data_IF_313723760797
#
_entry.id   IF_313723760797
#
_cell.length_a   1.000
_cell.length_b   1.000
_cell.length_c   1.000
_cell.angle_alpha   90.00
_cell.angle_beta   90.00
_cell.angle_gamma   90.00
#
_symmetry.space_group_name_H-M   'P 1'
#
loop_
_entity.id
_entity.type
_entity.pdbx_description
1 polymer ?
#
# COMPACT_ATOMS: atom_id res chain seq x y z
N UNK A 1 5.85 -11.72 11.81
CA UNK A 1 4.42 -10.82 11.98
C UNK A 1 3.27 -10.95 11.13
N UNK A 2 2.09 -10.73 11.46
CA UNK A 2 1.16 -10.63 10.45
C UNK A 2 0.58 -9.66 10.81
N UNK A 3 -0.15 -8.94 9.61
CA UNK A 3 -0.88 -7.42 9.73
C UNK A 3 -2.54 -7.71 9.52
N UNK A 4 -2.78 -7.15 10.37
CA UNK A 4 -4.36 -7.16 10.60
C UNK A 4 -4.99 -6.28 10.12
N UNK A 5 -6.33 -5.83 10.02
CA UNK A 5 -7.37 -5.30 9.46
C UNK A 5 -7.57 -4.45 8.16
N UNK A 6 -8.40 -3.38 8.05
CA UNK A 6 -8.03 -2.87 6.88
C UNK A 6 -7.78 -1.79 6.66
N UNK A 7 -7.77 -1.57 5.65
CA UNK A 7 -7.04 0.09 5.14
C UNK A 7 -7.99 0.80 3.87
N UNK A 8 -7.75 1.82 4.25
CA UNK A 8 -8.42 2.90 3.37
C UNK A 8 -7.28 2.93 1.63
N UNK A 9 -8.18 3.50 0.71
CA UNK A 9 -7.42 4.01 -0.21
C UNK A 9 -6.48 5.28 0.17
N UNK A 10 -7.15 6.27 1.28
CA UNK A 10 -6.41 7.51 1.18
C UNK A 10 -5.13 7.04 2.17
N UNK A 11 -5.06 6.33 3.05
CA UNK A 11 -3.92 5.92 3.31
C UNK A 11 -3.18 5.10 3.03
N UNK A 12 -3.03 4.67 1.66
CA UNK A 12 -2.73 4.19 1.18
C UNK A 12 -1.66 4.93 0.25
N UNK A 13 -2.43 6.00 -0.18
CA UNK A 13 -2.20 6.69 -1.40
C UNK A 13 -1.23 7.49 -0.66
N UNK A 14 -1.35 8.07 0.76
CA UNK A 14 -0.60 8.99 1.60
C UNK A 14 0.66 8.35 1.71
N UNK A 15 0.77 7.45 1.84
CA UNK A 15 2.06 6.01 2.45
C UNK A 15 2.93 6.34 1.06
N UNK A 16 2.39 6.22 -0.16
CA UNK A 16 3.17 5.80 -1.22
C UNK A 16 3.33 7.50 -1.70
N UNK A 17 3.11 8.20 -1.69
CA UNK A 17 3.64 9.66 -1.70
C UNK A 17 4.80 9.91 -1.16
N UNK A 18 4.38 9.63 -0.01
CA UNK A 18 5.41 9.78 0.72
C UNK A 18 7.25 8.95 1.25
N UNK A 19 6.99 7.67 0.03
CA UNK A 19 7.76 6.84 0.12
C UNK A 19 7.95 6.52 -1.88
N UNK A 20 8.32 7.87 -2.53
CA UNK A 20 9.14 7.37 -3.72
C UNK A 20 8.42 6.34 -4.67
N UNK A 21 7.32 6.53 -4.65
CA UNK A 21 6.06 5.74 -5.44
C UNK A 21 5.74 6.77 -6.63
N UNK A 22 5.08 6.41 -7.75
CA UNK A 22 4.87 7.04 -8.43
C UNK A 22 3.13 6.44 -8.47
N UNK A 23 2.03 7.42 -7.71
CA UNK A 23 0.96 6.91 -8.63
C UNK A 23 -0.27 6.88 -9.72
N UNK A 24 -0.74 5.74 -10.18
CA UNK A 24 -1.23 5.86 -11.38
C UNK A 24 -2.46 5.33 -10.96
N UNK A 25 -3.53 6.23 -11.98
CA UNK A 25 -5.19 5.77 -11.98
C UNK A 25 -5.78 4.87 -13.11
N UNK A 26 -6.17 3.87 -13.56
CA UNK A 26 -7.10 3.70 -14.58
C UNK A 26 -7.76 2.20 -14.41
N UNK A 27 -8.72 2.59 -14.82
CA UNK A 27 -9.48 1.23 -14.78
C UNK A 27 -10.25 1.88 -13.28
N UNK A 28 -11.07 0.92 -12.86
CA UNK A 28 -10.91 -0.30 -11.40
C UNK A 28 -10.12 0.02 -10.41
N UNK A 29 -8.77 0.15 -10.49
CA UNK A 29 -7.70 -0.06 -9.92
C UNK A 29 -6.91 0.94 -10.12
N UNK A 30 -6.30 1.38 -8.81
CA UNK A 30 -5.22 2.35 -8.38
C UNK A 30 -4.23 1.52 -8.72
N UNK A 31 -2.99 2.14 -9.38
CA UNK A 31 -1.76 1.21 -9.35
C UNK A 31 -0.44 2.61 -8.21
N UNK A 32 0.42 1.82 -7.35
CA UNK A 32 1.44 2.58 -7.01
C UNK A 32 3.03 1.69 -7.39
N UNK A 33 4.00 2.72 -8.47
CA UNK A 33 4.80 1.70 -8.57
C UNK A 33 5.92 2.63 -7.89
N UNK A 34 7.10 1.05 -7.38
CA UNK A 34 8.14 1.73 -6.56
C UNK A 34 8.88 1.78 -7.39
N UNK A 35 9.39 3.38 -7.45
CA UNK A 35 10.70 3.92 -8.48
C UNK A 35 12.27 3.10 -8.07
N UNK A 36 12.51 2.85 -6.95
CA UNK A 36 13.60 1.89 -7.36
C UNK A 36 13.65 0.86 -7.95
N UNK A 37 12.72 -0.21 -7.71
CA UNK A 37 12.61 -1.14 -8.44
C UNK A 37 12.12 -1.76 -9.32
N UNK A 38 10.59 -0.68 -9.82
CA UNK A 38 10.05 -0.86 -10.28
C UNK A 38 8.78 -2.17 -10.06
N UNK A 39 8.83 -2.02 -8.77
CA UNK A 39 7.30 -3.14 -8.27
C UNK A 39 6.25 -2.41 -8.12
N UNK A 40 4.81 -3.14 -8.61
CA UNK A 40 3.79 -2.47 -8.83
C UNK A 40 2.82 -2.91 -7.59
N UNK A 41 2.33 -1.87 -7.54
CA UNK A 41 1.43 -2.47 -6.51
C UNK A 41 -0.01 -2.13 -6.68
N UNK A 42 -1.46 -3.43 -6.63
CA UNK A 42 -2.47 -2.89 -7.45
C UNK A 42 -3.21 -2.73 -5.97
N UNK A 43 -3.97 -2.07 -6.14
CA UNK A 43 -5.17 -1.86 -5.22
C UNK A 43 -6.40 -1.31 -5.67
N UNK A 44 -7.94 -1.72 -4.61
CA UNK A 44 -9.31 -1.02 -5.51
C UNK A 44 -9.38 0.41 -5.08
N UNK A 45 -10.05 1.26 -6.41
CA UNK A 45 -10.50 2.06 -5.87
C UNK A 45 -11.27 2.82 -4.65
N UNK A 46 -12.07 1.72 -4.04
CA UNK A 46 -12.57 1.74 -3.21
C UNK A 46 -11.79 2.51 -1.46
N UNK A 47 -12.98 3.07 -1.22
CA UNK A 47 -12.66 3.51 0.20
C UNK A 47 -12.09 2.95 1.42
N UNK A 48 -12.55 1.52 1.23
CA UNK A 48 -12.30 0.37 2.33
C UNK A 48 -11.40 -0.51 1.64
N UNK A 49 -9.94 -0.96 2.02
CA UNK A 49 -9.55 -2.01 1.59
C UNK A 49 -9.61 -3.03 2.16
N UNK A 50 -9.97 -4.40 1.72
CA UNK A 50 -10.03 -5.61 2.46
C UNK A 50 -8.48 -5.80 3.29
N UNK A 51 -8.83 -6.99 4.27
CA UNK A 51 -7.74 -7.61 5.50
C UNK A 51 -6.52 -8.22 4.01
N UNK A 52 -7.00 -8.77 3.46
CA UNK A 52 -6.61 -9.43 2.69
C UNK A 52 -5.87 -8.59 1.36
N UNK A 53 -5.92 -7.95 0.71
CA UNK A 53 -5.79 -6.88 0.19
C UNK A 53 -4.35 -6.40 0.81
N UNK A 54 -4.86 -5.55 1.94
CA UNK A 54 -4.04 -5.00 2.97
C UNK A 54 -2.73 -5.77 3.33
N UNK A 55 -2.63 -7.03 3.70
CA UNK A 55 -2.01 -7.98 4.06
C UNK A 55 -1.04 -8.09 3.21
N UNK A 56 -1.28 -7.98 1.63
CA UNK A 56 -0.37 -8.70 0.78
C UNK A 56 0.71 -7.20 0.17
N UNK A 57 -0.04 -5.86 0.19
CA UNK A 57 0.17 -5.12 0.36
C UNK A 57 1.75 -4.55 1.51
N UNK A 58 1.21 -4.69 2.44
CA UNK A 58 1.88 -4.56 3.60
C UNK A 58 3.18 -5.42 3.49
N UNK A 59 3.01 -7.02 3.34
CA UNK A 59 4.36 -7.90 3.14
C UNK A 59 4.82 -7.92 1.84
N UNK A 60 4.34 -7.18 1.06
CA UNK A 60 5.60 -6.60 -0.05
C UNK A 60 6.00 -5.53 0.47
N UNK A 61 5.68 -4.65 1.36
CA UNK A 61 6.36 -3.52 1.56
C UNK A 61 7.74 -3.57 2.30
N UNK A 62 7.43 -4.62 3.28
CA UNK A 62 8.51 -5.62 4.11
C UNK A 62 9.18 -5.82 3.47
N UNK A 63 9.12 -6.54 2.16
CA UNK A 63 10.05 -7.00 0.99
C UNK A 63 10.80 -6.17 0.92
N UNK A 64 10.33 -5.01 0.62
CA UNK A 64 11.13 -3.67 -0.01
C UNK A 64 11.81 -2.99 0.91
N UNK A 65 11.91 -3.52 2.10
CA UNK A 65 12.65 -3.13 3.34
C UNK A 65 12.25 -1.76 3.68
N UNK A 66 10.91 -1.84 3.92
CA UNK A 66 9.91 -0.76 4.52
C UNK A 66 9.87 -1.01 6.11
N UNK A 67 9.98 -0.11 6.79
CA UNK A 67 9.82 -0.38 8.81
C UNK A 67 8.85 -1.16 8.99
N UNK A 68 8.25 -2.17 9.41
CA UNK A 68 7.06 -2.78 9.79
C UNK A 68 6.41 -1.70 10.42
N UNK A 69 7.29 -1.25 11.65
CA UNK A 69 6.16 0.03 12.26
C UNK A 69 5.40 1.23 12.03
N UNK A 70 6.34 1.76 10.79
CA UNK A 70 5.80 2.97 10.18
C UNK A 70 4.58 2.28 9.25
N UNK A 71 4.83 1.08 8.62
CA UNK A 71 4.01 0.50 7.97
C UNK A 71 2.31 0.38 8.87
N UNK A 72 2.08 0.04 9.76
CA UNK A 72 1.21 -0.15 10.65
C UNK A 72 0.96 1.06 10.98
N UNK A 73 1.83 2.36 11.50
CA UNK A 73 0.85 3.25 11.67
C UNK A 73 0.24 4.07 10.69
N UNK A 74 0.68 3.70 9.32
CA UNK A 74 0.50 4.86 8.49
C UNK A 74 -0.63 4.43 7.58
N UNK A 75 -0.76 2.78 7.55
CA UNK A 75 -1.68 1.88 6.76
C UNK A 75 -2.57 1.58 7.54
N UNK A 76 -2.57 0.94 8.58
CA UNK A 76 -3.84 0.18 9.39
C UNK A 76 -4.38 0.69 10.47
N UNK A 77 -3.79 2.43 10.30
CA UNK A 77 -4.45 3.29 11.13
C UNK A 77 -5.13 4.48 10.65
#
# INVERSE_FOLDING_TARGET
>A
MSFYGASSQKKLRKFFKKHNFTLSEGGEHSKAIHNPTGTTFFFPRHNNISNGVTKKICDRLVELDYDEEEIRKSILK
#
